data_IF_121754554467
#
_entry.id   IF_121754554467
#
_cell.length_a   1.000
_cell.length_b   1.000
_cell.length_c   1.000
_cell.angle_alpha   90.00
_cell.angle_beta   90.00
_cell.angle_gamma   90.00
#
_symmetry.space_group_name_H-M   'P 1'
#
loop_
_entity.id
_entity.type
_entity.pdbx_description
1 polymer ?
#
# COMPACT_ATOMS: atom_id res chain seq x y z
N UNK A 1 28.37 20.01 -27.11
CA UNK A 1 26.93 19.32 -26.20
C UNK A 1 27.85 19.17 -24.89
N UNK A 2 29.19 18.52 -24.74
CA UNK A 2 29.61 18.90 -23.60
C UNK A 2 29.39 20.17 -22.10
N UNK A 3 29.45 21.53 -23.04
CA UNK A 3 30.01 22.68 -22.50
C UNK A 3 28.40 22.88 -22.14
N UNK A 4 27.40 22.48 -22.51
CA UNK A 4 25.86 23.07 -22.51
C UNK A 4 25.83 21.85 -21.34
N UNK A 5 26.15 20.90 -20.67
CA UNK A 5 25.72 19.91 -19.66
C UNK A 5 26.48 20.88 -18.50
N UNK A 6 27.63 20.84 -19.11
CA UNK A 6 28.44 21.22 -17.61
C UNK A 6 27.87 22.97 -17.02
N UNK A 7 27.49 23.90 -17.95
CA UNK A 7 26.56 24.65 -17.96
C UNK A 7 25.52 24.53 -17.24
N UNK A 8 24.86 24.22 -17.66
CA UNK A 8 23.17 23.42 -17.10
C UNK A 8 23.57 22.97 -15.42
N UNK A 9 24.26 22.16 -15.07
CA UNK A 9 24.67 21.26 -14.08
C UNK A 9 25.43 22.55 -13.36
N UNK A 10 26.43 23.18 -13.47
CA UNK A 10 26.64 24.23 -12.67
C UNK A 10 25.39 25.44 -12.28
N UNK A 11 24.52 26.04 -13.17
CA UNK A 11 23.40 26.73 -13.00
C UNK A 11 22.71 25.80 -11.80
N UNK A 12 22.07 23.97 -11.97
CA UNK A 12 21.66 23.72 -10.94
C UNK A 12 21.73 23.43 -9.30
N UNK A 13 23.29 23.53 -9.84
CA UNK A 13 24.07 22.96 -8.15
C UNK A 13 24.10 24.19 -7.91
N UNK A 14 23.94 25.60 -8.29
CA UNK A 14 23.72 26.91 -7.83
C UNK A 14 22.81 27.17 -7.21
N UNK A 15 21.58 26.72 -7.48
CA UNK A 15 20.04 27.23 -7.04
C UNK A 15 20.06 26.07 -5.54
N UNK A 16 19.50 27.04 -4.34
CA UNK A 16 19.52 26.72 -2.97
C UNK A 16 17.95 25.58 -3.25
N UNK A 17 17.26 25.81 -4.26
CA UNK A 17 15.86 25.38 -4.22
C UNK A 17 16.01 23.77 -5.04
N UNK A 18 17.18 23.95 -5.64
CA UNK A 18 17.52 22.52 -6.27
C UNK A 18 17.93 21.37 -5.22
N UNK A 19 19.00 21.73 -4.50
CA UNK A 19 19.29 21.18 -3.58
C UNK A 19 18.37 20.89 -2.12
N UNK A 20 17.41 21.83 -1.92
CA UNK A 20 16.23 21.58 -1.01
C UNK A 20 15.24 20.33 -1.68
N UNK A 21 15.18 20.32 -2.63
CA UNK A 21 14.51 18.92 -3.24
C UNK A 21 15.01 17.82 -3.26
N UNK A 22 16.28 18.07 -3.70
CA UNK A 22 17.27 16.79 -3.73
C UNK A 22 17.48 15.97 -2.90
N UNK A 23 17.17 16.50 -1.72
CA UNK A 23 17.38 16.19 -0.24
C UNK A 23 16.78 15.92 0.61
N UNK A 24 15.21 17.13 0.77
CA UNK A 24 14.34 16.51 1.19
C UNK A 24 13.21 15.45 1.09
N UNK A 25 13.33 15.18 -0.44
CA UNK A 25 11.82 14.28 -0.81
C UNK A 25 12.75 12.93 -0.29
N UNK A 26 14.03 12.38 -0.94
CA UNK A 26 14.78 11.24 -0.55
C UNK A 26 14.45 10.77 1.26
N UNK A 27 15.06 11.98 2.46
CA UNK A 27 14.45 11.80 3.35
C UNK A 27 13.39 11.87 4.06
N UNK A 28 12.44 12.30 3.36
CA UNK A 28 11.19 12.17 3.79
C UNK A 28 10.40 11.29 3.15
N UNK A 29 10.66 10.54 2.15
CA UNK A 29 10.28 9.14 1.88
C UNK A 29 10.55 8.15 2.36
N UNK A 30 12.24 7.99 3.00
CA UNK A 30 12.59 7.58 3.83
C UNK A 30 12.18 7.58 5.67
N UNK A 31 11.87 8.71 5.64
CA UNK A 31 11.23 8.77 7.32
C UNK A 31 9.71 8.59 7.55
N UNK A 32 8.80 8.71 6.23
CA UNK A 32 7.67 8.20 5.95
C UNK A 32 7.65 6.21 6.00
N UNK A 33 8.53 5.89 5.13
CA UNK A 33 8.23 4.26 5.04
C UNK A 33 8.94 3.72 6.54
N UNK A 34 10.11 4.40 7.19
CA UNK A 34 10.45 3.80 8.27
C UNK A 34 9.40 3.95 9.18
N UNK A 35 9.18 5.00 9.70
CA UNK A 35 7.79 5.31 10.44
C UNK A 35 6.54 4.21 10.38
N UNK A 36 5.96 3.79 9.19
CA UNK A 36 4.99 2.78 8.90
C UNK A 36 5.96 1.36 9.55
N UNK A 37 6.97 1.23 9.09
CA UNK A 37 7.89 -0.12 8.76
C UNK A 37 7.87 -0.57 10.61
N UNK A 38 8.07 1.01 11.40
CA UNK A 38 8.16 0.44 12.82
C UNK A 38 6.75 0.54 13.59
N UNK A 39 5.81 1.24 13.04
CA UNK A 39 4.65 1.32 13.53
C UNK A 39 3.93 -0.61 13.06
N UNK A 40 4.31 -1.08 11.87
CA UNK A 40 3.77 -2.61 11.58
C UNK A 40 4.59 -3.44 12.91
N UNK A 41 6.05 -3.34 12.64
CA UNK A 41 6.68 -4.23 13.48
C UNK A 41 6.05 -4.01 15.18
N UNK A 42 5.58 -2.72 15.63
CA UNK A 42 5.21 -2.48 16.89
C UNK A 42 3.36 -3.86 16.90
N UNK A 43 2.74 -3.88 15.88
CA UNK A 43 2.05 -4.80 16.00
C UNK A 43 2.49 -6.04 15.61
N UNK A 44 3.46 -6.33 15.09
CA UNK A 44 4.43 -7.85 14.88
C UNK A 44 4.58 -8.87 16.10
N UNK A 45 5.06 -7.74 17.77
CA UNK A 45 4.86 -8.42 18.40
C UNK A 45 3.23 -8.75 19.10
N UNK A 46 2.72 -8.24 18.78
CA UNK A 46 0.97 -8.81 19.46
C UNK A 46 0.57 -9.95 18.29
N UNK A 47 0.70 -9.91 17.16
CA UNK A 47 0.27 -10.61 16.38
C UNK A 47 0.07 -11.87 16.50
N UNK A 48 0.67 -12.87 17.39
CA UNK A 48 0.54 -14.11 18.23
C UNK A 48 -1.11 -14.50 18.48
N UNK A 49 -1.75 -13.10 19.07
CA UNK A 49 -2.95 -13.52 19.65
C UNK A 49 -4.43 -13.69 18.69
N UNK A 50 -4.76 -14.70 18.92
CA UNK A 50 -6.05 -15.23 18.40
C UNK A 50 -7.37 -15.37 19.28
N UNK A 51 -7.12 -15.62 20.60
CA UNK A 51 -7.87 -14.82 21.94
C UNK A 51 -7.48 -13.76 22.78
N UNK A 52 -8.20 -12.65 22.77
CA UNK A 52 -7.33 -11.48 23.84
C UNK A 52 -8.68 -11.17 24.41
N UNK A 53 -7.96 -11.82 26.10
CA UNK A 53 -9.05 -11.07 27.19
C UNK A 53 -8.76 -9.42 27.30
N UNK A 54 -9.98 -8.82 27.24
CA UNK A 54 -9.65 -7.07 27.03
C UNK A 54 -10.77 -7.15 28.42
N UNK A 55 -9.49 -6.02 29.53
CA UNK A 55 -9.57 -5.65 31.09
C UNK A 55 -9.67 -4.07 31.02
N UNK A 56 -9.49 -3.62 29.70
CA UNK A 56 -9.35 -2.25 30.29
C UNK A 56 -9.74 -1.55 29.00
N UNK A 57 -9.25 -0.22 28.92
CA UNK A 57 -8.93 0.63 27.54
C UNK A 57 -7.98 0.53 26.96
N UNK A 58 -7.03 0.39 27.47
CA UNK A 58 -5.61 0.16 26.77
C UNK A 58 -5.64 -0.56 25.98
N UNK A 59 -5.98 -1.95 26.38
CA UNK A 59 -6.18 -3.40 25.48
C UNK A 59 -6.62 -3.06 24.27
N UNK A 60 -7.31 -1.97 23.74
CA UNK A 60 -8.10 -1.66 22.65
C UNK A 60 -6.72 -1.87 22.03
N UNK A 61 -5.41 -1.96 21.92
CA UNK A 61 -4.34 -1.66 21.29
C UNK A 61 -3.99 -3.57 20.52
N UNK A 62 -5.12 -4.13 20.91
CA UNK A 62 -4.88 -5.74 20.40
C UNK A 62 -6.03 -6.03 19.26
N UNK A 63 -6.98 -4.91 18.89
CA UNK A 63 -7.54 -4.67 17.46
C UNK A 63 -6.78 -4.57 16.24
N UNK A 64 -5.35 -4.13 16.47
CA UNK A 64 -4.19 -3.96 15.71
C UNK A 64 -3.36 -5.07 15.30
N UNK A 65 -3.47 -5.81 16.86
CA UNK A 65 -2.81 -7.52 16.39
C UNK A 65 -3.50 -8.17 15.43
N UNK A 66 -4.41 -7.75 15.39
CA UNK A 66 -5.14 -9.44 14.33
C UNK A 66 -4.76 -8.89 12.50
N UNK A 67 -3.69 -8.70 12.52
CA UNK A 67 -2.94 -8.99 10.64
C UNK A 67 -3.83 -9.61 9.99
N UNK A 68 -5.06 -8.77 9.31
CA UNK A 68 -5.18 -9.43 8.02
C UNK A 68 -6.58 -10.49 8.44
N UNK A 69 -6.72 -10.68 10.08
CA UNK A 69 -7.78 -11.25 10.60
C UNK A 69 -9.11 -10.38 10.73
N UNK A 70 -10.21 -10.96 10.48
CA UNK A 70 -11.73 -9.86 10.74
C UNK A 70 -11.52 -10.10 12.37
N UNK A 71 -11.38 -8.68 12.74
CA UNK A 71 -11.60 -8.75 14.62
C UNK A 71 -12.91 -8.32 14.93
N UNK A 72 -13.51 -9.31 15.79
CA UNK A 72 -14.33 -9.44 16.56
C UNK A 72 -14.19 -8.78 17.88
N UNK A 73 -15.54 -8.52 18.39
CA UNK A 73 -15.40 -8.27 19.59
C UNK A 73 -16.57 -8.91 20.49
N UNK A 74 -16.18 -9.73 21.27
CA UNK A 74 -17.00 -10.06 21.94
C UNK A 74 -17.96 -9.95 23.33
N UNK A 75 -18.91 -9.66 23.50
CA UNK A 75 -19.28 -9.20 24.95
C UNK A 75 -19.71 -10.69 25.69
N UNK A 76 -18.91 -11.42 26.80
CA UNK A 76 -19.66 -12.30 27.00
C UNK A 76 -20.25 -12.34 28.15
N UNK A 77 -21.56 -12.51 28.01
CA UNK A 77 -22.50 -12.64 29.82
C UNK A 77 -22.67 -13.99 29.73
N UNK A 78 -22.69 -14.81 29.33
CA UNK A 78 -23.28 -16.15 29.38
C UNK A 78 -22.28 -16.64 30.21
N UNK A 79 -20.50 -17.10 29.93
CA UNK A 79 -19.07 -17.16 30.70
C UNK A 79 -19.53 -18.96 30.99
N UNK A 80 -20.39 -19.27 29.76
CA UNK A 80 -20.26 -21.13 30.16
C UNK A 80 -19.21 -21.81 29.09
N UNK A 81 -19.18 -22.97 29.43
CA UNK A 81 -18.71 -23.80 28.93
C UNK A 81 -18.60 -23.86 26.53
N UNK A 82 -20.45 -23.45 26.90
CA UNK A 82 -20.88 -23.35 25.33
C UNK A 82 -20.27 -22.43 24.77
N UNK A 83 -20.03 -21.39 25.13
CA UNK A 83 -19.83 -19.60 25.06
C UNK A 83 -18.26 -20.42 24.22
N UNK A 84 -17.32 -20.73 25.67
CA UNK A 84 -15.59 -20.82 25.63
C UNK A 84 -15.50 -21.79 24.34
N UNK A 85 -16.26 -22.57 24.24
CA UNK A 85 -16.25 -23.77 22.95
C UNK A 85 -16.58 -22.86 21.84
N UNK A 86 -17.32 -22.11 21.58
CA UNK A 86 -17.52 -21.41 20.49
C UNK A 86 -16.55 -20.14 20.23
N UNK A 87 -16.31 -19.65 21.01
CA UNK A 87 -15.12 -18.29 20.79
C UNK A 87 -13.59 -19.07 20.60
N UNK A 88 -13.48 -20.58 20.96
CA UNK A 88 -12.07 -21.42 20.61
C UNK A 88 -12.13 -22.22 18.82
N UNK A 89 -13.65 -22.27 18.74
CA UNK A 89 -13.67 -22.85 17.50
C UNK A 89 -13.58 -21.52 16.52
N UNK A 90 -14.07 -20.13 16.64
CA UNK A 90 -13.97 -19.20 15.95
C UNK A 90 -12.51 -18.70 15.99
N UNK A 91 -11.52 -18.93 17.08
CA UNK A 91 -10.09 -19.08 16.70
C UNK A 91 -9.35 -20.01 16.32
N UNK A 92 -9.21 -20.86 15.96
CA UNK A 92 -9.28 -22.11 15.31
C UNK A 92 -9.09 -22.03 14.07
N UNK A 93 -10.02 -21.44 13.72
CA UNK A 93 -10.06 -20.88 11.95
C UNK A 93 -9.12 -20.41 11.41
N UNK A 94 -8.34 -19.57 11.88
CA UNK A 94 -7.17 -18.66 11.94
C UNK A 94 -7.81 -17.09 11.17
N UNK A 95 -9.00 -17.14 11.02
CA UNK A 95 -9.22 -16.38 10.29
C UNK A 95 -10.09 -14.70 11.11
N UNK A 96 -10.31 -15.32 12.44
CA UNK A 96 -10.55 -14.27 13.50
C UNK A 96 -9.73 -14.23 14.12
N UNK A 97 -9.79 -12.74 14.69
CA UNK A 97 -9.31 -12.36 16.36
C UNK A 97 -10.36 -11.86 17.10
N UNK A 98 -10.33 -12.66 18.22
CA UNK A 98 -11.90 -12.85 19.23
C UNK A 98 -11.27 -12.09 20.11
N UNK A 99 -11.69 -10.24 20.21
CA UNK A 99 -11.66 -9.63 21.65
C UNK A 99 -12.87 -9.59 22.48
N UNK A 100 -12.44 -10.84 23.45
CA UNK A 100 -13.62 -11.06 24.75
C UNK A 100 -13.55 -9.93 25.83
N UNK A 101 -14.34 -9.59 26.65
CA UNK A 101 -14.86 -9.00 27.38
C UNK A 101 -15.88 -9.87 28.44
N UNK A 102 -15.85 -10.00 29.13
CA UNK A 102 -16.32 -10.74 30.07
C UNK A 102 -17.46 -9.62 30.92
N UNK A 103 -18.52 -9.86 30.58
CA UNK A 103 -19.47 -8.92 31.10
C UNK A 103 -20.72 -9.16 31.80
N UNK A 104 -20.46 -10.39 32.91
CA UNK A 104 -21.42 -11.41 33.23
C UNK A 104 -23.08 -10.69 33.77
N UNK A 105 -22.76 -9.17 33.82
CA UNK A 105 -23.95 -8.41 34.34
C UNK A 105 -24.47 -7.76 33.52
N UNK A 106 -23.94 -7.57 31.85
CA UNK A 106 -24.49 -6.77 30.70
C UNK A 106 -25.80 -7.71 30.34
N UNK A 107 -26.71 -6.38 30.33
CA UNK A 107 -28.19 -6.63 29.43
C UNK A 107 -27.88 -6.53 27.56
N UNK A 108 -28.95 -7.45 27.20
CA UNK A 108 -28.78 -6.71 25.40
C UNK A 108 -29.08 -5.57 25.44
N UNK A 109 -29.58 -4.68 26.06
CA UNK A 109 -29.58 -2.81 25.77
C UNK A 109 -28.53 -2.09 26.15
N UNK A 110 -27.89 -2.86 27.25
CA UNK A 110 -26.28 -2.13 27.41
C UNK A 110 -25.75 -2.62 26.57
N UNK A 111 -25.71 -3.84 25.85
CA UNK A 111 -24.91 -4.08 25.19
C UNK A 111 -25.44 -3.36 23.40
N UNK A 112 -26.30 -3.00 23.25
CA UNK A 112 -26.99 -1.91 21.95
C UNK A 112 -26.15 -0.70 22.52
N UNK A 113 -26.17 -0.15 23.63
CA UNK A 113 -25.71 1.36 23.60
C UNK A 113 -24.09 1.23 23.95
N UNK A 114 -23.31 0.03 23.93
CA UNK A 114 -22.22 0.18 23.89
C UNK A 114 -21.63 -0.17 22.55
N UNK A 115 -22.61 -0.71 21.74
CA UNK A 115 -22.07 -0.84 20.02
C UNK A 115 -22.33 0.45 19.37
N UNK A 116 -23.08 1.54 20.14
CA UNK A 116 -22.67 3.33 19.40
C UNK A 116 -21.61 3.62 19.26
N UNK A 117 -20.82 3.15 20.36
CA UNK A 117 -19.59 3.54 21.17
C UNK A 117 -18.65 2.77 19.74
N UNK A 118 -19.24 1.62 20.14
CA UNK A 118 -18.06 0.86 19.27
C UNK A 118 -17.46 0.59 17.66
N UNK A 119 -18.90 1.31 17.22
CA UNK A 119 -19.40 1.43 15.48
C UNK A 119 -18.04 2.33 15.18
N UNK A 120 -17.99 2.95 16.24
CA UNK A 120 -16.80 4.58 15.52
C UNK A 120 -15.64 3.84 15.11
N UNK A 121 -15.01 2.68 15.94
CA UNK A 121 -13.81 1.96 15.79
C UNK A 121 -13.51 1.20 14.03
N UNK A 122 -13.27 1.71 13.31
CA UNK A 122 -12.72 1.29 11.90
C UNK A 122 -12.19 -0.10 11.86
N UNK A 123 -11.72 -0.28 12.54
CA UNK A 123 -10.89 -1.93 12.84
C UNK A 123 -11.69 -2.82 13.53
N UNK A 124 -13.09 -2.86 14.01
CA UNK A 124 -13.79 -3.76 14.25
C UNK A 124 -14.78 -3.98 12.85
N UNK A 125 -14.63 -5.61 12.67
CA UNK A 125 -15.56 -6.14 11.77
C UNK A 125 -16.92 -6.06 12.12
N UNK A 126 -16.95 -7.26 13.41
CA UNK A 126 -18.38 -7.40 14.40
C UNK A 126 -18.27 -7.42 15.17
N UNK A 127 -19.23 -7.57 15.65
CA UNK A 127 -19.17 -7.81 17.33
C UNK A 127 -20.32 -8.54 17.66
N UNK A 128 -20.26 -9.50 19.08
CA UNK A 128 -20.67 -10.61 19.40
C UNK A 128 -21.20 -10.39 20.78
N UNK A 129 -22.61 -10.56 21.14
CA UNK A 129 -23.14 -10.75 22.16
C UNK A 129 -23.75 -11.76 23.01
N UNK A 130 -23.16 -11.85 23.68
CA UNK A 130 -23.86 -13.60 24.23
C UNK A 130 -24.11 -13.52 25.58
N UNK A 131 -25.32 -13.71 25.65
CA UNK A 131 -26.74 -13.53 26.77
C UNK A 131 -26.39 -14.63 27.50
N UNK A 132 -27.12 -14.55 28.70
CA UNK A 132 -27.21 -15.48 29.82
C UNK A 132 -28.10 -16.79 29.27
N UNK A 133 -29.06 -16.60 28.21
CA UNK A 133 -29.78 -17.42 27.32
C UNK A 133 -29.28 -18.65 26.26
N UNK A 134 -28.03 -17.87 26.25
CA UNK A 134 -27.32 -18.40 25.01
C UNK A 134 -27.03 -19.91 25.02
N UNK A 135 -27.09 -20.89 26.01
CA UNK A 135 -26.92 -22.22 26.09
C UNK A 135 -28.45 -22.80 25.88
N UNK A 136 -29.02 -22.22 26.22
CA UNK A 136 -30.75 -22.69 26.05
C UNK A 136 -31.11 -22.56 24.52
N UNK A 137 -30.80 -21.07 24.21
CA UNK A 137 -30.92 -21.05 22.89
C UNK A 137 -30.55 -21.93 21.33
N UNK A 138 -28.66 -21.88 22.22
CA UNK A 138 -28.27 -22.49 21.25
C UNK A 138 -28.51 -23.95 21.22
N UNK A 139 -28.73 -24.72 22.16
CA UNK A 139 -29.40 -26.08 22.11
C UNK A 139 -30.95 -25.98 21.36
N UNK A 140 -31.42 -25.81 21.56
CA UNK A 140 -33.40 -25.46 21.05
C UNK A 140 -32.90 -25.49 19.46
N UNK A 141 -31.97 -23.90 18.83
CA UNK A 141 -31.45 -23.79 17.82
C UNK A 141 -32.06 -22.58 17.59
N UNK A 142 -33.13 -22.02 18.37
CA UNK A 142 -33.80 -20.77 18.29
C UNK A 142 -32.88 -19.59 18.71
N UNK A 143 -31.98 -18.98 18.14
CA UNK A 143 -31.49 -17.65 18.43
C UNK A 143 -32.46 -16.58 18.91
N UNK A 144 -32.63 -16.09 19.56
CA UNK A 144 -33.17 -14.60 20.14
C UNK A 144 -32.61 -13.90 20.69
N UNK A 145 -32.45 -13.95 21.49
CA UNK A 145 -31.47 -12.92 22.94
C UNK A 145 -30.36 -13.64 23.12
N UNK A 146 -30.10 -14.69 23.39
CA UNK A 146 -29.12 -15.15 23.54
C UNK A 146 -28.18 -15.43 22.78
N UNK A 147 -28.25 -14.85 21.50
CA UNK A 147 -26.87 -14.68 20.98
C UNK A 147 -26.91 -13.14 19.55
N UNK A 148 -26.56 -12.04 19.55
CA UNK A 148 -26.72 -10.89 19.02
C UNK A 148 -25.56 -10.45 18.00
N UNK A 149 -25.33 -10.84 16.80
CA UNK A 149 -24.65 -10.26 15.85
C UNK A 149 -24.63 -8.73 15.70
N UNK A 150 -23.79 -7.99 15.92
CA UNK A 150 -23.57 -6.11 15.25
C UNK A 150 -22.58 -6.10 14.32
N UNK A 151 -23.11 -5.80 12.81
CA UNK A 151 -21.71 -5.23 12.01
C UNK A 151 -21.94 -4.46 11.62
N UNK A 152 -20.17 -4.23 12.00
CA UNK A 152 -19.69 -2.79 12.30
C UNK A 152 -19.06 -2.90 10.81
N UNK A 153 -18.84 -3.45 10.00
CA UNK A 153 -18.16 -3.14 8.58
C UNK A 153 -18.33 -4.27 7.23
N UNK A 154 -18.63 -3.72 6.56
CA UNK A 154 -19.15 -4.37 5.52
C UNK A 154 -17.65 -4.87 4.81
N UNK A 155 -17.42 -5.92 5.37
CA UNK A 155 -16.10 -6.81 4.66
C UNK A 155 -16.49 -8.04 4.23
N UNK A 156 -15.73 -8.51 2.64
CA UNK A 156 -16.08 -9.58 2.43
C UNK A 156 -16.07 -10.75 3.30
N UNK A 157 -14.85 -10.79 5.06
CA UNK A 157 -15.27 -11.71 5.51
C UNK A 157 -15.95 -12.00 6.38
N UNK A 158 -17.06 -11.32 5.89
CA UNK A 158 -18.00 -11.30 7.19
C UNK A 158 -19.05 -12.48 7.01
N UNK A 159 -18.75 -13.07 5.49
CA UNK A 159 -19.64 -13.73 4.86
C UNK A 159 -19.28 -15.14 5.38
N UNK A 160 -17.59 -15.37 5.88
CA UNK A 160 -17.08 -15.90 6.13
C UNK A 160 -17.40 -16.32 7.66
N UNK A 161 -17.56 -15.57 8.71
CA UNK A 161 -17.76 -15.04 10.31
C UNK A 161 -18.82 -15.86 10.25
N UNK A 162 -20.26 -15.13 9.09
CA UNK A 162 -21.50 -15.70 9.72
C UNK A 162 -21.77 -17.39 9.12
N UNK A 163 -21.18 -17.53 8.09
CA UNK A 163 -21.20 -19.41 8.04
C UNK A 163 -20.07 -20.08 9.14
N UNK A 164 -19.22 -19.79 9.71
CA UNK A 164 -18.78 -20.22 10.99
C UNK A 164 -19.55 -20.10 12.06
N UNK A 165 -20.52 -19.02 12.57
CA UNK A 165 -20.72 -18.74 13.39
C UNK A 165 -21.84 -19.67 13.17
N UNK A 166 -23.15 -19.66 12.52
CA UNK A 166 -24.08 -20.92 11.48
C UNK A 166 -23.61 -22.38 11.68
N UNK A 167 -22.37 -22.56 11.44
CA UNK A 167 -21.85 -23.88 11.65
C UNK A 167 -21.19 -24.86 13.06
N UNK A 168 -20.92 -23.47 13.93
CA UNK A 168 -20.48 -23.60 15.40
C UNK A 168 -22.14 -23.97 16.14
N UNK A 169 -22.49 -23.00 15.38
CA UNK A 169 -24.36 -23.40 16.53
C UNK A 169 -24.80 -24.74 16.37
N UNK A 170 -24.71 -25.11 15.02
CA UNK A 170 -25.51 -26.10 14.11
C UNK A 170 -24.72 -27.41 14.89
N UNK A 171 -23.20 -27.69 15.12
CA UNK A 171 -22.60 -28.36 16.14
C UNK A 171 -23.25 -28.68 17.46
N UNK A 172 -23.24 -27.51 17.90
CA UNK A 172 -23.83 -27.61 19.56
C UNK A 172 -25.25 -28.04 19.76
N UNK A 173 -26.10 -27.55 18.44
CA UNK A 173 -27.33 -28.61 18.74
C UNK A 173 -27.28 -29.70 18.34
N UNK A 174 -26.54 -30.53 17.39
CA UNK A 174 -26.31 -31.84 16.86
C UNK A 174 -26.11 -32.41 18.23
N UNK A 175 -25.03 -31.65 19.25
CA UNK A 175 -24.27 -32.47 20.08
C UNK A 175 -25.22 -32.78 21.11
N UNK A 176 -26.27 -31.26 21.35
CA UNK A 176 -27.15 -31.48 22.70
C UNK A 176 -28.30 -32.50 22.15
N UNK A 177 -28.29 -32.52 21.24
CA UNK A 177 -29.26 -33.95 20.65
C UNK A 177 -28.70 -35.57 20.67
N UNK A 178 -27.68 -35.40 20.64
CA UNK A 178 -26.85 -36.41 20.73
C UNK A 178 -26.65 -37.06 22.58
N UNK A 179 -26.28 -36.03 23.75
CA UNK A 179 -25.51 -36.24 24.90
C UNK A 179 -26.39 -35.49 26.16
N UNK A 180 -27.47 -34.62 25.35
CA UNK A 180 -28.11 -33.90 26.24
C UNK A 180 -26.99 -32.46 26.10
N UNK A 181 -28.05 -31.55 26.98
CA UNK A 181 -27.48 -30.19 26.87
C UNK A 181 -26.23 -29.97 27.83
N UNK A 182 -26.70 -30.60 29.36
CA UNK A 182 -25.28 -30.60 30.26
C UNK A 182 -23.82 -31.02 29.77
N UNK A 183 -24.19 -31.96 28.66
CA UNK A 183 -22.72 -32.70 28.30
C UNK A 183 -22.35 -32.33 26.41
N UNK A 184 -22.88 -31.27 26.47
CA UNK A 184 -23.15 -31.25 24.82
C UNK A 184 -21.24 -30.42 25.06
N UNK A 185 -21.14 -29.86 25.40
CA UNK A 185 -19.65 -28.77 25.93
C UNK A 185 -18.47 -30.05 25.89
N UNK A 186 -18.40 -30.64 26.39
CA UNK A 186 -17.27 -31.62 26.95
C UNK A 186 -17.59 -32.55 25.88
N UNK A 187 -18.63 -33.42 24.84
CA UNK A 187 -18.73 -34.06 24.24
C UNK A 187 -18.25 -33.37 22.52
N UNK A 188 -18.18 -32.19 22.57
CA UNK A 188 -17.53 -31.73 21.58
C UNK A 188 -16.33 -31.27 21.43
N UNK A 189 -15.62 -30.94 22.80
CA UNK A 189 -14.26 -30.78 23.08
C UNK A 189 -13.62 -32.37 22.82
N UNK A 190 -14.37 -33.23 23.00
CA UNK A 190 -13.62 -34.81 22.93
C UNK A 190 -13.87 -35.11 21.56
N UNK A 191 -14.51 -35.00 21.03
CA UNK A 191 -14.93 -34.89 19.06
C UNK A 191 -13.38 -33.82 18.68
N UNK A 192 -13.43 -32.89 18.81
CA UNK A 192 -13.05 -32.10 18.50
C UNK A 192 -11.34 -32.38 18.48
N UNK A 193 -10.81 -33.13 19.56
CA UNK A 193 -9.51 -33.94 19.85
C UNK A 193 -9.36 -35.26 19.13
N UNK A 194 -10.34 -35.81 18.57
CA UNK A 194 -10.15 -36.84 18.30
C UNK A 194 -10.22 -36.68 16.62
N UNK A 195 -10.92 -35.61 15.84
CA UNK A 195 -10.98 -35.19 14.63
C UNK A 195 -9.19 -35.30 13.88
N UNK A 196 -9.00 -36.07 13.30
CA UNK A 196 -7.80 -36.20 12.66
C UNK A 196 -7.34 -34.56 11.89
N UNK A 197 -6.24 -34.14 12.53
CA UNK A 197 -5.72 -32.94 11.40
C UNK A 197 -5.92 -32.80 9.57
N UNK A 198 -7.23 -31.97 9.51
CA UNK A 198 -7.06 -32.14 7.90
C UNK A 198 -5.85 -31.49 7.49
N UNK A 199 -4.68 -32.20 6.63
CA UNK A 199 -4.14 -31.82 6.11
C UNK A 199 -4.47 -30.67 4.58
N UNK A 200 -4.47 -29.36 5.24
CA UNK A 200 -4.73 -28.74 3.92
C UNK A 200 -2.92 -29.04 3.11
N UNK A 201 -3.38 -29.34 2.11
CA UNK A 201 -2.61 -29.54 0.62
C UNK A 201 -2.52 -27.70 0.02
N UNK A 202 -1.94 -26.89 0.59
CA UNK A 202 -1.77 -25.42 0.02
C UNK A 202 -1.16 -26.31 -1.64
N UNK A 203 -1.82 -26.37 -2.33
CA UNK A 203 -1.34 -26.74 -4.18
C UNK A 203 -0.81 -25.12 -4.63
N UNK A 204 0.54 -24.70 -3.25
CA UNK A 204 1.61 -23.88 -3.72
C UNK A 204 2.36 -23.99 -4.69
N UNK A 205 2.43 -24.15 -5.80
CA UNK A 205 2.79 -24.69 -6.67
C UNK A 205 4.37 -23.27 -6.98
N UNK A 206 5.57 -24.23 -7.18
CA UNK A 206 6.63 -23.45 -7.19
C UNK A 206 6.51 -21.71 -7.67
N UNK A 207 5.16 -21.57 -8.32
CA UNK A 207 4.81 -20.17 -9.33
C UNK A 207 3.84 -19.46 -8.38
N UNK A 208 4.50 -19.76 -7.09
CA UNK A 208 3.45 -19.04 -5.96
C UNK A 208 3.00 -17.26 -6.63
N UNK A 209 2.62 -16.88 -7.52
CA UNK A 209 2.20 -15.38 -8.33
C UNK A 209 1.79 -14.27 -6.62
N UNK A 210 1.20 -15.04 -5.81
CA UNK A 210 0.57 -14.26 -4.87
C UNK A 210 1.10 -13.59 -3.30
N UNK A 211 1.09 -12.69 -3.23
CA UNK A 211 1.96 -11.62 -2.11
C UNK A 211 1.02 -12.70 -0.72
N UNK A 212 2.19 -12.62 0.07
CA UNK A 212 1.43 -13.13 1.40
C UNK A 212 0.73 -11.75 1.91
N UNK A 213 -0.04 -11.74 3.25
CA UNK A 213 -0.89 -10.63 3.55
C UNK A 213 0.61 -9.46 4.22
N UNK A 214 1.46 -10.06 4.21
CA UNK A 214 2.49 -9.28 4.98
C UNK A 214 3.40 -8.87 4.12
N UNK A 215 3.57 -9.24 2.49
CA UNK A 215 3.76 -8.39 1.50
C UNK A 215 3.40 -7.58 0.97
N UNK A 216 1.91 -7.59 1.32
CA UNK A 216 0.88 -6.68 0.79
C UNK A 216 0.72 -5.53 1.31
N UNK A 217 0.74 -5.82 2.32
CA UNK A 217 1.09 -4.37 3.63
C UNK A 217 2.45 -3.57 3.42
N UNK A 218 3.47 -3.88 2.74
CA UNK A 218 4.41 -3.62 2.44
C UNK A 218 4.70 -3.39 1.41
N UNK A 219 3.95 -3.79 0.64
CA UNK A 219 3.58 -3.22 -0.73
C UNK A 219 2.75 -1.64 -1.05
N UNK A 220 2.05 -1.63 0.19
CA UNK A 220 1.11 -0.65 0.33
C UNK A 220 2.06 0.79 0.73
N UNK A 221 3.26 0.44 1.87
CA UNK A 221 4.02 1.24 2.24
C UNK A 221 5.25 1.92 1.57
N UNK A 222 5.07 0.62 0.40
CA UNK A 222 6.30 1.70 -0.58
C UNK A 222 5.36 2.23 -1.92
N UNK A 223 4.31 2.27 -1.92
CA UNK A 223 3.68 2.93 -2.80
C UNK A 223 3.61 4.62 -1.86
N UNK A 224 3.23 4.74 -0.50
CA UNK A 224 3.62 6.51 -0.20
C UNK A 224 4.85 6.68 -0.38
N UNK A 225 5.77 5.92 -0.21
CA UNK A 225 7.27 6.40 -0.15
C UNK A 225 7.83 6.69 -1.59
N UNK A 226 7.48 5.91 -2.52
CA UNK A 226 7.74 6.45 -3.72
C UNK A 226 6.76 7.37 -4.38
N UNK A 227 5.36 7.59 -3.93
CA UNK A 227 4.78 8.65 -4.14
C UNK A 227 5.47 10.36 -4.12
N UNK A 228 6.17 9.99 -2.87
CA UNK A 228 6.95 11.54 -2.34
C UNK A 228 7.92 11.35 -2.95
N UNK A 229 8.99 10.32 -3.27
CA UNK A 229 10.48 10.32 -4.10
C UNK A 229 10.48 10.97 -5.47
N UNK A 230 9.24 10.39 -6.55
CA UNK A 230 8.72 10.59 -7.69
C UNK A 230 8.47 12.58 -7.53
N UNK A 231 7.57 12.76 -6.66
CA UNK A 231 7.48 14.43 -6.29
C UNK A 231 9.23 15.11 -6.76
N UNK A 232 10.10 14.51 -6.23
CA UNK A 232 11.84 15.06 -6.54
C UNK A 232 12.23 14.99 -7.80
N UNK A 233 11.74 13.54 -8.00
CA UNK A 233 12.36 13.32 -9.62
C UNK A 233 11.14 14.55 -10.74
N UNK A 234 10.14 14.82 -10.12
CA UNK A 234 9.04 16.40 -11.07
C UNK A 234 10.17 17.38 -10.82
N UNK A 235 10.54 17.38 -9.45
CA UNK A 235 10.61 18.90 -9.50
C UNK A 235 12.50 18.64 -9.96
N UNK A 236 13.37 17.56 -9.83
CA UNK A 236 14.28 17.73 -10.16
C UNK A 236 14.31 17.83 -11.88
N UNK A 237 13.33 17.67 -12.33
CA UNK A 237 13.23 17.67 -14.19
C UNK A 237 12.60 18.97 -14.43
N UNK A 238 12.09 19.65 -13.39
CA UNK A 238 11.68 20.87 -13.76
C UNK A 238 12.74 21.83 -13.72
N UNK A 239 13.56 21.68 -12.46
CA UNK A 239 14.50 22.69 -12.78
C UNK A 239 15.62 22.58 -14.13
N UNK A 240 15.81 21.28 -14.09
CA UNK A 240 16.56 21.39 -15.75
C UNK A 240 15.34 22.29 -16.65
N UNK A 241 14.33 21.98 -16.52
CA UNK A 241 13.39 22.75 -17.83
C UNK A 241 13.46 24.05 -17.94
N UNK A 242 13.71 24.71 -16.19
CA UNK A 242 13.68 26.10 -16.32
C UNK A 242 14.75 26.82 -16.87
N UNK A 243 16.07 26.28 -16.80
CA UNK A 243 16.98 26.59 -17.46
C UNK A 243 16.68 26.46 -18.97
N UNK A 244 15.85 25.32 -19.47
CA UNK A 244 15.52 25.96 -21.00
C UNK A 244 14.89 26.89 -21.23
N UNK A 245 13.90 27.17 -20.56
CA UNK A 245 13.14 28.41 -20.52
C UNK A 245 13.77 29.86 -20.21
N UNK A 246 14.41 30.03 -19.03
CA UNK A 246 15.73 31.00 -19.23
C UNK A 246 16.29 31.30 -20.75
N UNK A 247 16.94 30.08 -20.52
CA UNK A 247 17.94 30.45 -21.71
C UNK A 247 17.10 30.56 -23.16
N UNK A 248 15.97 30.46 -23.55
CA UNK A 248 15.23 30.83 -24.95
C UNK A 248 14.70 32.45 -24.30
N UNK A 249 14.49 33.02 -23.34
CA UNK A 249 14.08 34.34 -23.09
C UNK A 249 15.57 35.37 -22.58
N UNK A 250 16.14 34.51 -22.50
CA UNK A 250 17.52 35.50 -22.87
C UNK A 250 17.99 35.17 -23.94
N UNK A 251 17.80 35.03 -24.93
CA UNK A 251 18.15 34.66 -26.46
C UNK A 251 19.49 33.21 -26.79
N UNK A 252 19.71 33.01 -25.52
CA UNK A 252 20.93 32.27 -25.48
C UNK A 252 20.52 31.50 -26.78
N UNK A 253 19.76 30.81 -26.55
CA UNK A 253 19.08 29.99 -27.60
C UNK A 253 19.42 29.75 -29.09
N UNK A 254 18.82 31.76 -29.51
CA UNK A 254 19.43 31.96 -30.90
C UNK A 254 20.93 31.97 -31.34
N UNK A 255 21.72 32.41 -30.10
CA UNK A 255 23.23 32.40 -30.11
C UNK A 255 23.66 31.42 -29.99
N UNK A 256 23.35 30.10 -29.40
CA UNK A 256 23.40 28.95 -29.85
C UNK A 256 23.56 28.19 -30.97
N UNK A 257 22.04 28.65 -31.60
CA UNK A 257 21.82 28.19 -33.35
C UNK A 257 22.87 28.86 -34.09
N UNK A 258 23.46 30.20 -33.72
CA UNK A 258 24.64 30.68 -34.61
C UNK A 258 25.94 29.51 -34.76
N UNK A 259 26.28 28.54 -33.62
CA UNK A 259 27.36 27.82 -33.63
C UNK A 259 26.54 26.43 -34.52
N UNK A 260 27.62 25.27 -34.80
CA UNK A 260 27.28 23.82 -35.70
C UNK A 260 26.46 23.21 -34.25
N UNK A 261 25.97 23.77 -33.28
CA UNK A 261 25.13 22.38 -32.78
C UNK A 261 23.69 22.84 -33.37
N UNK A 262 23.22 21.67 -33.14
CA UNK A 262 21.44 21.00 -33.74
C UNK A 262 20.57 21.30 -32.67
N UNK A 263 19.38 21.81 -32.89
CA UNK A 263 18.76 22.20 -31.78
C UNK A 263 18.13 20.51 -31.17
N UNK A 264 18.27 18.97 -32.04
CA UNK A 264 18.54 17.88 -31.33
C UNK A 264 19.33 17.66 -30.92
N UNK A 265 20.95 18.25 -30.92
CA UNK A 265 22.08 18.35 -29.82
C UNK A 265 21.75 19.36 -28.13
N UNK A 266 21.21 20.11 -28.78
CA UNK A 266 20.98 20.88 -27.94
C UNK A 266 19.85 19.94 -26.74
N UNK A 267 18.80 19.83 -27.01
CA UNK A 267 17.77 19.01 -26.26
C UNK A 267 18.43 17.59 -25.39
N UNK A 268 19.29 16.71 -26.34
CA UNK A 268 19.70 15.70 -25.98
C UNK A 268 20.99 15.83 -24.66
N UNK A 269 21.20 17.64 -24.61
CA UNK A 269 22.38 17.56 -23.53
C UNK A 269 21.17 17.84 -22.62
N UNK A 270 20.32 18.45 -22.70
CA UNK A 270 19.08 18.94 -21.87
C UNK A 270 18.78 17.64 -21.11
N UNK A 271 18.66 16.48 -21.85
CA UNK A 271 17.92 15.57 -21.89
C UNK A 271 18.58 14.34 -20.85
N UNK A 272 20.18 14.67 -20.65
CA UNK A 272 21.58 14.00 -20.04
C UNK A 272 21.33 14.69 -19.14
N UNK A 273 21.04 16.21 -18.64
CA UNK A 273 21.08 16.69 -17.26
C UNK A 273 19.41 16.26 -16.59
N UNK A 274 19.20 15.83 -17.10
CA UNK A 274 17.73 15.12 -16.22
C UNK A 274 18.07 13.84 -15.87
N UNK A 275 18.59 12.94 -16.45
CA UNK A 275 19.58 11.56 -16.49
C UNK A 275 20.90 12.05 -14.78
N UNK A 276 21.70 12.97 -14.98
CA UNK A 276 22.23 13.31 -14.01
C UNK A 276 21.74 13.60 -12.43
N UNK A 277 20.06 14.56 -12.70
CA UNK A 277 19.42 14.72 -11.85
C UNK A 277 18.44 13.48 -11.65
N UNK A 278 18.33 12.51 -12.16
CA UNK A 278 17.83 11.25 -11.63
C UNK A 278 18.66 10.48 -10.64
N UNK A 279 20.16 10.32 -11.37
CA UNK A 279 21.38 9.49 -10.60
C UNK A 279 21.38 10.57 -9.02
N UNK A 280 21.46 11.75 -9.09
CA UNK A 280 22.10 12.24 -7.86
C UNK A 280 20.78 12.16 -7.00
N UNK A 281 19.18 12.23 -7.05
CA UNK A 281 18.52 11.69 -6.02
C UNK A 281 18.22 10.45 -5.88
N UNK A 282 18.76 9.37 -6.71
CA UNK A 282 19.12 7.95 -6.80
C UNK A 282 20.48 7.75 -5.21
N UNK A 283 21.55 8.00 -5.43
CA UNK A 283 22.94 8.38 -5.07
C UNK A 283 21.89 8.93 -3.48
N UNK A 284 21.67 9.64 -3.23
CA UNK A 284 20.92 10.34 -1.82
C UNK A 284 19.82 9.20 -1.27
N UNK A 285 18.67 8.68 -2.06
CA UNK A 285 18.00 7.66 -2.03
C UNK A 285 18.70 6.30 -1.03
N UNK A 286 20.26 6.22 -1.70
CA UNK A 286 20.82 4.72 -1.71
C UNK A 286 21.53 4.91 -0.01
N UNK A 287 22.11 6.63 0.28
CA UNK A 287 22.28 6.54 1.48
C UNK A 287 21.10 6.95 2.46
N UNK A 288 19.92 7.37 2.27
CA UNK A 288 18.77 6.43 3.18
C UNK A 288 18.07 5.84 3.10
N UNK A 289 18.53 4.91 2.26
CA UNK A 289 17.82 3.44 2.02
C UNK A 289 18.90 2.35 2.74
N UNK A 290 20.05 3.13 3.75
CA UNK A 290 20.65 2.47 4.68
C UNK A 290 20.21 2.34 6.39
N UNK A 291 19.16 3.17 6.18
CA UNK A 291 18.06 3.18 7.51
C UNK A 291 16.64 2.75 7.40
N UNK A 292 16.40 1.97 5.74
CA UNK A 292 15.32 0.74 5.60
C UNK A 292 15.57 -0.38 5.89
N UNK A 293 14.87 -1.21 6.56
CA UNK A 293 14.99 -2.64 6.78
C UNK A 293 14.56 -3.19 5.04
N UNK A 294 15.61 -3.52 4.43
CA UNK A 294 15.22 -3.80 3.50
C UNK A 294 14.82 -5.74 3.04
N UNK A 295 14.90 -6.03 4.14
CA UNK A 295 14.52 -7.85 4.50
C UNK A 295 13.49 -7.64 4.42
N UNK A 296 12.93 -6.85 5.68
CA UNK A 296 11.31 -6.86 5.15
C UNK A 296 11.00 -6.36 4.38
N UNK A 297 11.13 -5.75 3.52
CA UNK A 297 10.55 -5.58 2.29
C UNK A 297 10.52 -6.42 0.86
N UNK A 298 11.22 -7.47 1.54
CA UNK A 298 11.50 -8.64 0.58
C UNK A 298 12.01 -7.86 -0.82
N UNK A 299 12.99 -7.20 -1.04
CA UNK A 299 13.38 -6.43 -2.31
C UNK A 299 14.95 -6.18 -1.73
N UNK A 300 15.93 -6.77 -2.93
CA UNK A 300 17.99 -6.48 -2.88
C UNK A 300 17.37 -4.58 -3.07
N UNK A 301 18.53 -4.43 -2.04
CA UNK A 301 19.10 -2.69 -1.87
C UNK A 301 18.89 -2.48 -2.95
N UNK A 302 19.78 -3.01 -4.10
CA UNK A 302 20.33 -2.93 -5.57
C UNK A 302 19.13 -2.81 -6.67
N UNK A 303 18.38 -3.70 -6.63
CA UNK A 303 16.68 -3.80 -7.60
C UNK A 303 16.14 -3.04 -7.17
N UNK A 304 15.70 -1.94 -5.82
CA UNK A 304 15.24 -0.77 -5.38
C UNK A 304 15.69 0.41 -5.91
N UNK A 305 17.60 0.48 -5.83
CA UNK A 305 17.65 1.75 -6.35
C UNK A 305 17.48 1.51 -8.13
N UNK A 306 18.08 0.77 -8.54
CA UNK A 306 18.05 0.47 -9.85
C UNK A 306 16.18 0.79 -10.54
N UNK A 307 15.25 0.23 -9.76
CA UNK A 307 14.28 0.84 -9.98
C UNK A 307 13.79 2.52 -9.44
N UNK A 308 14.05 2.94 -8.65
CA UNK A 308 14.18 4.30 -8.71
C UNK A 308 14.84 4.96 -9.30
N UNK A 309 16.16 4.66 -9.74
CA UNK A 309 16.81 5.25 -10.97
C UNK A 309 15.86 5.19 -12.61
N UNK A 310 15.23 4.09 -12.79
CA UNK A 310 14.64 4.20 -13.94
C UNK A 310 13.36 5.15 -14.00
N UNK A 311 12.58 5.03 -12.91
CA UNK A 311 11.34 5.55 -12.14
C UNK A 311 11.76 7.05 -12.55
N UNK A 312 12.76 7.56 -12.07
CA UNK A 312 13.16 8.82 -11.99
C UNK A 312 13.65 9.48 -13.44
N UNK A 313 14.58 8.93 -14.01
CA UNK A 313 14.32 9.13 -15.94
C UNK A 313 13.06 9.24 -16.55
N UNK A 314 12.23 8.83 -16.37
CA UNK A 314 10.85 9.21 -16.82
C UNK A 314 10.37 10.57 -15.85
N UNK A 315 10.59 10.72 -15.19
CA UNK A 315 9.54 11.71 -14.62
C UNK A 315 10.45 13.00 -14.67
N UNK A 316 11.75 13.01 -14.86
CA UNK A 316 12.52 13.72 -15.22
C UNK A 316 12.80 14.26 -16.62
N UNK A 317 12.88 13.41 -17.53
CA UNK A 317 12.22 13.56 -19.02
C UNK A 317 11.11 13.91 -19.35
N UNK A 318 9.89 13.72 -18.79
CA UNK A 318 8.27 14.46 -18.88
C UNK A 318 8.14 15.79 -18.53
N UNK A 319 9.01 16.06 -17.30
CA UNK A 319 9.34 17.62 -16.57
C UNK A 319 9.40 18.59 -17.62
N UNK A 320 10.81 17.71 -18.03
CA UNK A 320 11.30 18.67 -19.32
C UNK A 320 10.27 18.74 -20.39
N UNK A 321 9.98 17.82 -20.67
CA UNK A 321 8.91 18.19 -21.89
C UNK A 321 7.88 19.15 -21.67
N UNK A 322 7.61 19.30 -20.08
CA UNK A 322 6.90 20.12 -20.32
C UNK A 322 7.04 21.79 -20.54
N UNK A 323 8.65 22.04 -19.62
CA UNK A 323 8.53 22.78 -19.87
C UNK A 323 9.43 23.54 -21.27
N UNK A 324 9.78 22.58 -21.78
CA UNK A 324 9.56 22.76 -23.48
C UNK A 324 8.38 23.08 -24.21
N UNK A 325 7.44 22.91 -24.15
CA UNK A 325 6.27 22.54 -24.82
C UNK A 325 5.25 24.07 -23.92
N UNK A 326 5.44 24.30 -22.78
CA UNK A 326 4.62 25.29 -22.20
C UNK A 326 5.69 26.54 -22.44
N UNK A 327 6.67 26.58 -22.14
CA UNK A 327 7.36 27.86 -22.36
C UNK A 327 7.74 28.72 -21.08
N UNK A 328 6.68 28.69 -19.92
CA UNK A 328 6.65 29.33 -19.15
C UNK A 328 6.53 28.59 -17.75
N UNK A 329 7.92 29.05 -17.27
CA UNK A 329 7.97 28.39 -15.46
C UNK A 329 6.25 28.07 -14.58
N UNK A 330 5.83 28.81 -14.43
CA UNK A 330 4.89 28.72 -13.63
C UNK A 330 3.59 27.29 -14.52
N UNK A 331 3.34 27.94 -15.97
CA UNK A 331 2.91 26.96 -16.28
C UNK A 331 3.30 25.31 -16.25
N UNK A 332 4.85 25.45 -16.51
CA UNK A 332 5.65 23.90 -16.47
C UNK A 332 5.26 23.08 -14.87
N UNK A 333 5.61 23.91 -13.75
CA UNK A 333 5.31 23.69 -12.82
C UNK A 333 3.90 23.41 -12.28
N UNK A 334 2.65 23.79 -13.00
CA UNK A 334 1.19 23.17 -12.96
C UNK A 334 1.27 22.25 -13.41
N UNK A 335 1.55 21.81 -14.61
CA UNK A 335 1.37 20.88 -15.25
C UNK A 335 2.37 20.05 -14.91
N UNK A 336 3.57 20.02 -14.33
CA UNK A 336 4.09 18.66 -13.58
C UNK A 336 3.86 17.98 -12.80
N UNK A 337 3.27 18.87 -11.55
CA UNK A 337 2.92 18.27 -10.70
C UNK A 337 1.50 17.96 -10.97
N UNK A 338 0.61 18.50 -11.37
CA UNK A 338 -0.97 17.84 -11.68
C UNK A 338 -0.53 16.38 -12.46
N UNK A 339 0.46 16.18 -13.50
CA UNK A 339 0.76 15.09 -13.62
C UNK A 339 1.38 14.15 -12.88
N UNK A 340 1.95 14.73 -12.15
CA UNK A 340 2.51 13.69 -10.44
C UNK A 340 1.42 13.56 -9.87
N UNK A 341 0.50 14.17 -9.54
CA UNK A 341 -0.74 14.13 -8.59
C UNK A 341 -1.56 13.19 -9.24
N UNK A 342 -1.98 13.45 -10.74
CA UNK A 342 -2.91 12.51 -11.25
C UNK A 342 -2.18 10.93 -11.47
N UNK A 343 -1.17 10.85 -12.33
CA UNK A 343 -0.50 9.26 -12.26
C UNK A 343 -0.28 8.82 -10.70
N UNK A 344 -0.17 9.74 -9.79
CA UNK A 344 0.17 8.78 -8.43
C UNK A 344 -0.87 8.07 -7.56
N UNK A 345 -2.31 9.13 -8.01
CA UNK A 345 -3.59 8.69 -7.49
C UNK A 345 -4.11 7.19 -8.79
N UNK A 346 -3.79 7.46 -9.78
CA UNK A 346 -4.78 6.17 -10.86
C UNK A 346 -3.38 5.42 -10.74
N UNK A 347 -2.44 5.56 -10.26
CA UNK A 347 -1.57 4.18 -10.41
C UNK A 347 -1.27 2.99 -9.49
N UNK A 348 -2.04 3.22 -8.45
CA UNK A 348 -2.85 2.86 -7.46
C UNK A 348 -1.36 2.49 -6.46
N UNK A 349 -0.58 4.09 -6.13
CA UNK A 349 0.44 3.99 -4.92
C UNK A 349 -0.27 4.52 -3.54
N UNK A 350 -1.81 5.04 -3.62
CA UNK A 350 -2.28 5.08 -2.65
C UNK A 350 -3.35 4.43 -1.92
N UNK A 351 -4.30 3.45 -2.93
CA UNK A 351 -5.35 2.78 -3.12
C UNK A 351 -5.06 1.32 -4.41
N UNK A 352 -5.33 0.14 -3.20
CA UNK A 352 -5.62 -0.63 -4.21
C UNK A 352 -6.29 -0.93 -5.17
N UNK A 353 -5.66 -1.45 -6.56
CA UNK A 353 -6.91 -0.82 -7.38
C UNK A 353 -7.40 -2.31 -7.86
N UNK A 354 -7.14 -3.13 -6.99
CA UNK A 354 -7.94 -4.73 -7.21
C UNK A 354 -9.84 -4.27 -7.47
N UNK A 355 -10.41 -3.58 -6.67
CA UNK A 355 -11.87 -3.18 -6.47
C UNK A 355 -12.27 -2.10 -7.38
N UNK A 356 -11.21 -1.81 -8.33
CA UNK A 356 -11.30 -0.39 -8.91
C UNK A 356 -12.66 -0.73 -9.91
N UNK A 357 -13.22 0.30 -10.99
CA UNK A 357 -13.69 0.05 -12.14
C UNK A 357 -12.50 -0.13 -13.06
N UNK A 358 -13.11 -1.62 -14.27
CA UNK A 358 -12.32 -1.66 -15.41
C UNK A 358 -11.54 -0.65 -15.94
N UNK A 359 -12.30 0.93 -16.08
CA UNK A 359 -11.72 2.01 -16.76
C UNK A 359 -10.76 2.35 -16.16
N UNK A 360 -11.00 2.56 -14.66
CA UNK A 360 -9.68 3.06 -13.90
C UNK A 360 -8.29 2.27 -14.12
N UNK A 361 -8.43 1.00 -14.15
CA UNK A 361 -7.35 -0.51 -13.90
C UNK A 361 -6.77 -0.30 -16.03
N UNK A 362 -7.40 0.34 -16.71
CA UNK A 362 -7.43 0.80 -17.78
C UNK A 362 -6.11 1.77 -18.41
N UNK A 363 -6.52 2.68 -17.38
CA UNK A 363 -6.20 4.23 -17.47
C UNK A 363 -5.04 3.89 -16.63
N UNK A 364 -4.74 2.83 -15.31
CA UNK A 364 -3.47 2.86 -14.94
C UNK A 364 -2.42 2.76 -15.17
N UNK A 365 -2.39 1.65 -16.81
CA UNK A 365 -1.05 1.42 -17.09
C UNK A 365 -1.05 2.20 -18.01
N UNK A 366 -1.08 3.29 -18.23
CA UNK A 366 -0.76 4.57 -18.79
C UNK A 366 0.34 5.24 -17.74
N UNK A 367 0.15 4.93 -16.79
CA UNK A 367 0.70 5.78 -15.20
C UNK A 367 1.89 5.32 -15.21
N UNK A 368 3.59 5.45 -15.38
CA UNK A 368 4.56 5.39 -15.22
C UNK A 368 4.51 4.55 -13.88
N UNK A 369 4.31 5.18 -12.56
CA UNK A 369 3.88 4.60 -11.37
C UNK A 369 3.32 2.91 -11.10
N UNK A 370 2.58 2.88 -12.03
CA UNK A 370 1.97 1.22 -11.84
C UNK A 370 2.49 0.45 -12.27
N UNK A 371 3.39 0.57 -13.26
CA UNK A 371 4.31 -0.32 -13.53
C UNK A 371 5.29 -0.91 -12.79
N UNK A 372 5.43 0.32 -12.19
CA UNK A 372 7.24 0.42 -10.49
C UNK A 372 5.96 -0.35 -9.42
N UNK A 373 5.03 -0.27 -9.02
CA UNK A 373 4.19 -1.07 -8.29
C UNK A 373 3.59 -2.34 -8.57
N UNK A 374 3.73 -3.36 -9.98
CA UNK A 374 3.84 -4.07 -10.22
C UNK A 374 5.07 -4.35 -10.30
N UNK A 375 6.26 -3.83 -10.65
CA UNK A 375 7.42 -4.32 -10.47
C UNK A 375 8.24 -4.65 -9.22
N UNK A 376 7.56 -3.90 -7.98
CA UNK A 376 7.79 -4.06 -6.83
C UNK A 376 7.32 -5.69 -5.95
N UNK A 377 6.10 -5.89 -6.81
CA UNK A 377 5.57 -6.85 -6.46
C UNK A 377 6.44 -8.28 -7.37
N UNK A 378 6.58 -7.63 -8.55
CA UNK A 378 7.66 -9.19 -9.25
C UNK A 378 8.47 -9.19 -7.99
N UNK A 379 9.21 -8.18 -7.99
CA UNK A 379 10.50 -8.12 -7.01
C UNK A 379 10.39 -9.32 -5.50
N UNK A 380 9.66 -9.24 -5.19
CA UNK A 380 8.64 -9.89 -3.78
C UNK A 380 8.73 -11.19 -3.84
N UNK A 381 7.76 -11.64 -5.29
CA UNK A 381 7.95 -13.06 -5.58
C UNK A 381 9.25 -13.49 -6.18
N UNK A 382 10.17 -12.52 -6.36
CA UNK A 382 11.66 -13.04 -6.93
C UNK A 382 11.17 -13.37 -8.21
N UNK A 383 10.37 -12.65 -9.09
CA UNK A 383 10.41 -12.82 -10.90
C UNK A 383 11.55 -12.41 -11.49
N UNK A 384 12.38 -13.06 -11.93
CA UNK A 384 13.80 -12.26 -12.58
C UNK A 384 13.00 -11.20 -13.95
N UNK A 385 12.29 -11.74 -14.66
CA UNK A 385 11.09 -10.63 -16.03
C UNK A 385 10.92 -9.38 -15.36
N UNK A 386 11.52 -8.98 -14.15
CA UNK A 386 10.61 -7.18 -13.54
C UNK A 386 11.76 -6.36 -14.14
N UNK A 387 13.30 -6.62 -14.40
CA UNK A 387 14.14 -5.94 -15.15
C UNK A 387 13.79 -5.84 -16.32
N UNK A 388 13.52 -7.12 -17.34
CA UNK A 388 13.15 -6.66 -18.64
C UNK A 388 11.90 -5.61 -18.77
N UNK A 389 10.63 -6.04 -17.97
CA UNK A 389 9.66 -5.14 -18.27
C UNK A 389 9.96 -3.57 -18.08
N UNK A 390 10.83 -3.44 -16.31
CA UNK A 390 11.17 -2.21 -16.35
C UNK A 390 11.99 -1.47 -17.62
N UNK A 391 13.07 -1.86 -18.08
CA UNK A 391 13.73 -1.53 -18.92
C UNK A 391 12.88 -1.10 -20.54
N UNK A 392 11.85 -1.88 -20.78
CA UNK A 392 11.21 -1.97 -22.37
C UNK A 392 10.12 -0.31 -21.46
N UNK A 393 9.53 -0.58 -20.06
CA UNK A 393 8.67 0.82 -20.13
C UNK A 393 9.45 2.06 -19.93
N UNK A 394 10.47 1.93 -18.95
CA UNK A 394 11.56 3.02 -19.03
C UNK A 394 12.09 3.54 -20.49
N UNK A 395 12.42 2.66 -21.71
CA UNK A 395 12.91 3.03 -22.87
C UNK A 395 11.52 3.50 -23.34
N UNK A 396 10.16 2.93 -23.37
CA UNK A 396 9.27 3.75 -23.98
C UNK A 396 8.79 4.77 -23.59
N UNK A 397 8.87 5.35 -22.56
CA UNK A 397 8.44 6.93 -22.12
C UNK A 397 9.66 7.71 -22.18
N UNK A 398 10.71 7.11 -22.43
CA UNK A 398 11.96 7.93 -23.06
C UNK A 398 11.99 8.08 -24.82
N UNK A 399 11.77 7.31 -25.25
CA UNK A 399 11.60 7.37 -26.80
C UNK A 399 10.35 8.29 -27.02
N UNK A 400 9.18 8.30 -26.50
CA UNK A 400 8.13 9.70 -26.11
C UNK A 400 8.25 10.39 -25.96
N UNK A 401 9.17 10.60 -25.10
CA UNK A 401 9.25 12.40 -24.06
C UNK A 401 10.39 12.97 -25.21
N UNK A 402 11.66 12.17 -25.51
CA UNK A 402 12.48 12.71 -26.60
C UNK A 402 11.79 12.99 -27.64
N UNK A 403 10.78 12.19 -28.56
CA UNK A 403 10.44 12.74 -29.69
C UNK A 403 9.29 13.78 -29.77
N UNK A 404 8.69 13.72 -28.96
CA UNK A 404 7.78 15.11 -27.94
C UNK A 404 8.46 16.43 -28.32
N UNK A 405 9.46 16.30 -27.24
CA UNK A 405 10.51 17.23 -27.33
C UNK A 405 11.39 17.59 -28.56
N UNK A 406 11.91 17.22 -28.69
CA UNK A 406 12.39 17.19 -29.98
C UNK A 406 11.60 18.16 -31.25
N UNK A 407 10.68 17.87 -31.34
CA UNK A 407 9.98 18.81 -32.25
C UNK A 407 8.87 19.85 -31.70
N UNK A 408 8.84 20.14 -30.06
CA UNK A 408 8.31 21.41 -29.63
C UNK A 408 9.56 21.79 -29.72
N UNK A 409 10.74 21.93 -29.56
CA UNK A 409 11.79 23.16 -29.54
C UNK A 409 11.75 23.27 -31.13
N UNK A 410 11.74 22.79 -32.54
CA UNK A 410 11.64 22.63 -33.37
C UNK A 410 10.34 24.13 -34.24
N UNK A 411 9.06 23.49 -33.38
CA UNK A 411 7.84 24.07 -33.43
C UNK A 411 8.41 25.92 -33.02
N UNK A 412 8.35 25.86 -31.96
CA UNK A 412 8.71 27.29 -31.02
C UNK A 412 9.96 27.83 -31.60
N UNK A 413 10.56 27.17 -32.24
CA UNK A 413 11.67 28.35 -33.78
C UNK A 413 10.68 28.57 -34.95
N UNK A 414 9.56 28.19 -35.08
CA UNK A 414 9.32 28.78 -36.64
C UNK A 414 8.11 29.79 -36.85
N UNK A 415 8.01 30.40 -34.91
CA UNK A 415 6.43 31.14 -34.71
C UNK A 415 7.42 32.53 -33.99
N UNK A 416 8.70 32.66 -33.97
CA UNK A 416 9.55 34.51 -34.10
C UNK A 416 10.39 34.25 -35.34
#
# INVERSE_FOLDING_TARGET
MKAIIKTTCKILFRNPGFWFFLLITPVLSTVVLRLQQTNLGAYEVTSNYEKVELTSESDKVAYYGGKGKYVIKVYDAAGTELSEYLLDKLTASGAFLVCRVKAPQMTKADADARMEIDGYDDRMGAALYLGRSFDAEAVSGTMQDGMVVYTLSEDERKTLFDNELRMIIGQIKTAAAAVGSENAAAYLSEVSSKLPEMKVVSLAGKNQRNLTNEQLDQKALMGYALAILTLGFVFGGIFVAHTVISEQKDMVLTRIRLTNLTPKGYYTAKFLCGGVVSLLLTIVMGVCSLMIDTGRLGINQVSLLTMIFLLGLIFCSMSLLFGILLGNIFSANVAAFTLWSMSSLLSGLYFPLDSSAKAVKTISYMMPQKWFMDATEMLMVRDNKVYFVLICVTIAYMVITFSLGSVGIRFRNSDE
#
